data_IF_193238063698
#
_entry.id   IF_193238063698
#
_cell.length_a   1.000
_cell.length_b   1.000
_cell.length_c   1.000
_cell.angle_alpha   90.00
_cell.angle_beta   90.00
_cell.angle_gamma   90.00
#
_symmetry.space_group_name_H-M   'P 1'
#
loop_
_entity.id
_entity.type
_entity.pdbx_description
1 polymer ?
#
# COMPACT_ATOMS: atom_id res chain seq x y z
N UNK A 1 -3.67 4.85 3.91
CA UNK A 1 -2.37 5.52 5.50
C UNK A 1 -3.27 5.79 6.16
N UNK A 2 -2.25 5.94 7.90
CA UNK A 2 -2.77 5.95 8.76
C UNK A 2 -2.17 6.96 9.92
N UNK A 3 -2.57 7.87 10.56
CA UNK A 3 -1.93 9.01 11.34
C UNK A 3 -2.41 9.13 12.75
N UNK A 4 -1.69 8.25 13.81
CA UNK A 4 -1.82 8.87 14.93
C UNK A 4 -0.47 9.55 15.46
N UNK A 5 -1.62 11.26 16.04
CA UNK A 5 -0.85 11.61 16.65
C UNK A 5 -0.26 11.51 18.30
N UNK A 6 -0.94 10.56 18.71
CA UNK A 6 -0.42 10.42 20.04
C UNK A 6 0.45 9.62 20.20
N UNK A 7 1.17 9.09 18.83
CA UNK A 7 2.38 7.80 18.87
C UNK A 7 3.65 8.55 18.34
N UNK A 8 2.71 10.04 17.44
CA UNK A 8 3.39 10.54 16.73
C UNK A 8 4.32 9.53 15.45
N UNK A 9 3.08 8.72 14.58
CA UNK A 9 3.29 7.63 13.83
C UNK A 9 2.35 7.53 12.37
N UNK A 10 2.90 7.68 11.51
CA UNK A 10 2.61 7.30 10.31
C UNK A 10 2.54 6.34 8.98
N UNK A 11 1.53 5.57 9.47
CA UNK A 11 1.82 4.46 8.40
C UNK A 11 1.28 5.16 6.96
N UNK A 12 2.37 4.67 5.97
CA UNK A 12 2.06 4.38 4.47
C UNK A 12 1.62 3.27 3.93
N UNK A 13 0.64 3.31 3.54
CA UNK A 13 -0.28 2.24 3.06
C UNK A 13 -0.10 1.84 1.77
N UNK A 14 1.15 0.77 1.15
CA UNK A 14 1.38 0.21 -0.18
C UNK A 14 0.11 -0.32 -0.65
N UNK A 15 0.19 -0.36 -1.67
CA UNK A 15 -0.90 -1.22 -2.22
C UNK A 15 -0.73 -2.76 -2.17
N UNK A 16 -1.77 -3.90 -1.58
CA UNK A 16 -1.45 -5.23 -1.86
C UNK A 16 -0.46 -5.78 -0.65
N UNK A 17 -0.23 -5.05 0.76
CA UNK A 17 0.80 -5.23 1.77
C UNK A 17 -0.06 -5.67 2.77
N UNK A 18 -1.06 -5.96 2.88
CA UNK A 18 -2.26 -6.49 4.24
C UNK A 18 -2.65 -5.09 4.70
N UNK A 19 -2.60 -3.99 3.75
CA UNK A 19 -2.92 -2.12 4.58
C UNK A 19 -4.14 -2.74 5.48
N UNK A 20 -5.49 -3.75 5.06
CA UNK A 20 -6.64 -3.65 5.92
C UNK A 20 -6.27 -4.29 6.91
N UNK A 21 -5.58 -5.34 7.08
CA UNK A 21 -4.85 -5.68 8.51
C UNK A 21 -4.51 -4.65 9.57
N UNK A 22 -3.58 -4.29 9.25
CA UNK A 22 -2.67 -3.11 9.66
C UNK A 22 -3.37 -2.13 10.03
N UNK A 23 -4.39 -1.57 9.29
CA UNK A 23 -5.29 -0.44 9.86
C UNK A 23 -6.33 -0.81 11.16
N UNK A 24 -6.78 -2.08 10.87
CA UNK A 24 -7.56 -2.37 12.06
C UNK A 24 -6.95 -2.80 13.20
N UNK A 25 -5.25 -2.77 13.27
CA UNK A 25 -4.76 -3.13 14.27
C UNK A 25 -3.97 -1.74 14.77
N UNK A 26 -4.08 -0.59 14.25
CA UNK A 26 -3.25 0.32 14.32
C UNK A 26 -4.70 1.07 15.09
N UNK A 27 -5.92 1.09 14.43
CA UNK A 27 -7.21 1.76 14.86
C UNK A 27 -7.54 0.77 16.50
N UNK A 28 -7.03 -0.25 16.55
CA UNK A 28 -7.17 -0.70 18.27
C UNK A 28 -6.35 -0.27 18.97
N UNK A 29 -5.17 0.10 18.54
CA UNK A 29 -4.22 1.17 19.10
C UNK A 29 -4.18 2.18 19.55
N UNK A 30 -4.87 2.84 18.54
CA UNK A 30 -5.12 4.34 18.53
C UNK A 30 -6.88 5.09 17.78
N UNK A 31 -7.84 4.64 18.80
CA UNK A 31 -8.81 4.69 18.42
C UNK A 31 -9.15 6.64 17.45
N UNK A 32 -8.45 7.61 18.41
CA UNK A 32 -8.08 8.65 17.58
C UNK A 32 -7.52 9.24 15.90
N UNK A 33 -6.73 7.78 15.78
CA UNK A 33 -6.11 8.09 14.83
C UNK A 33 -6.83 8.42 13.54
N UNK A 34 -6.20 8.82 12.57
CA UNK A 34 -6.63 9.23 11.05
C UNK A 34 -6.63 8.79 9.79
N UNK A 35 -7.14 7.56 9.14
CA UNK A 35 -7.08 7.14 8.26
C UNK A 35 -6.99 7.93 7.01
N UNK A 36 -7.06 9.07 6.61
CA UNK A 36 -7.72 9.77 4.93
C UNK A 36 -7.10 11.36 5.84
N UNK A 37 -6.47 11.85 6.66
CA UNK A 37 -6.03 13.27 6.98
C UNK A 37 -4.69 12.78 7.80
N UNK A 38 -3.65 14.07 7.73
CA UNK A 38 -2.99 14.08 8.84
C UNK A 38 -2.66 15.64 9.38
N UNK A 39 -3.08 15.46 11.06
CA UNK A 39 -3.01 16.72 11.29
C UNK A 39 -1.80 17.00 12.57
N UNK A 40 -1.03 17.52 11.98
CA UNK A 40 0.56 18.74 12.81
C UNK A 40 -0.14 19.61 13.04
N UNK A 41 0.05 20.53 14.74
CA UNK A 41 -0.45 21.31 14.66
C UNK A 41 -1.15 22.34 13.92
N UNK A 42 -0.71 23.39 13.37
CA UNK A 42 -1.96 23.80 12.80
C UNK A 42 -1.83 23.83 11.08
N UNK A 43 -1.41 22.61 10.36
CA UNK A 43 -1.17 21.75 9.10
C UNK A 43 -2.40 20.66 9.43
N UNK A 44 -3.34 20.83 8.40
CA UNK A 44 -3.87 19.51 8.16
C UNK A 44 -3.72 19.07 6.07
N UNK A 45 -3.42 17.79 6.42
CA UNK A 45 -2.78 17.08 4.91
C UNK A 45 -4.30 16.44 4.53
N UNK A 46 -4.82 16.53 3.34
CA UNK A 46 -5.65 15.56 2.69
C UNK A 46 -5.47 15.35 1.12
N UNK A 47 -6.18 14.24 0.40
CA UNK A 47 -6.18 14.45 -0.68
C UNK A 47 -5.87 15.38 -1.48
N UNK A 48 -6.61 16.82 -1.25
CA UNK A 48 -6.38 17.82 -2.18
C UNK A 48 -4.96 18.38 -2.53
N UNK A 49 -4.27 18.40 -1.43
CA UNK A 49 -2.49 18.50 -0.78
C UNK A 49 -1.19 17.65 -1.71
N UNK A 50 -2.37 16.32 -2.08
CA UNK A 50 -1.10 15.49 -2.69
C UNK A 50 -1.51 15.54 -4.19
N UNK A 51 -0.53 15.28 -4.94
CA UNK A 51 -0.05 15.42 -6.36
C UNK A 51 -0.89 14.47 -7.08
N UNK A 52 -1.06 12.94 -6.42
CA UNK A 52 -1.53 12.09 -7.24
C UNK A 52 -4.07 12.13 -6.26
N UNK A 53 -4.08 12.77 -5.68
CA UNK A 53 -5.42 12.81 -4.88
C UNK A 53 -6.03 11.85 -4.80
N UNK A 54 -5.04 11.24 -4.06
CA UNK A 54 -5.34 9.41 -3.00
C UNK A 54 -4.48 9.37 -2.13
N UNK A 55 -4.97 10.13 -1.08
CA UNK A 55 -4.30 9.84 0.35
C UNK A 55 -4.08 8.42 0.40
N UNK A 56 -5.49 7.69 0.45
CA UNK A 56 -5.57 6.49 1.02
C UNK A 56 -3.75 5.47 0.72
N UNK A 57 -3.88 5.70 -0.36
CA UNK A 57 -1.95 5.03 -1.17
C UNK A 57 -0.93 6.48 -1.70
N UNK A 58 -1.29 7.37 -0.82
CA UNK A 58 -0.40 8.25 -0.72
C UNK A 58 1.07 8.04 -0.37
N UNK A 59 2.01 8.41 -1.63
CA UNK A 59 3.78 8.08 -1.10
C UNK A 59 4.28 8.50 -0.37
N UNK A 60 4.83 8.15 0.19
CA UNK A 60 5.99 9.02 1.04
C UNK A 60 6.93 10.52 1.12
N UNK A 61 6.89 10.57 -0.65
CA UNK A 61 7.88 11.78 -1.06
C UNK A 61 6.80 12.67 -1.41
N UNK A 62 5.22 12.23 -1.34
CA UNK A 62 3.97 13.43 -1.38
C UNK A 62 3.97 13.93 -0.25
N UNK A 63 3.55 12.92 0.71
CA UNK A 63 3.30 13.27 1.90
C UNK A 63 4.23 14.07 3.15
N UNK A 64 5.69 13.99 2.25
CA UNK A 64 7.05 14.46 2.74
C UNK A 64 6.77 16.02 2.12
N UNK A 65 6.63 16.30 0.90
CA UNK A 65 6.60 17.43 0.21
C UNK A 65 5.23 17.94 0.57
N UNK A 66 4.50 17.62 1.04
CA UNK A 66 3.14 18.52 1.60
C UNK A 66 3.15 18.97 3.27
N UNK A 67 3.72 18.12 3.64
CA UNK A 67 4.69 18.52 5.78
C UNK A 67 5.64 19.38 5.44
N UNK A 68 6.76 19.62 4.61
CA UNK A 68 7.92 19.86 5.09
C UNK A 68 8.65 18.89 5.66
N UNK A 69 9.88 18.97 5.13
CA UNK A 69 11.38 18.02 5.75
C UNK A 69 11.72 17.97 6.76
N UNK A 70 11.00 18.74 8.10
CA UNK A 70 11.31 19.31 9.35
C UNK A 70 10.50 18.24 9.56
N UNK A 71 8.68 18.79 9.38
CA UNK A 71 7.67 17.98 10.27
C UNK A 71 7.73 16.02 9.76
N UNK A 72 8.14 15.89 8.41
CA UNK A 72 7.88 14.59 7.63
C UNK A 72 9.48 13.53 8.86
N UNK A 73 10.23 14.83 8.97
CA UNK A 73 11.26 13.45 10.05
C UNK A 73 11.06 13.60 11.05
N UNK A 74 10.06 14.36 12.08
CA UNK A 74 9.99 13.59 13.43
C UNK A 74 8.53 13.17 13.22
N UNK A 75 8.06 12.29 12.03
CA UNK A 75 7.25 11.39 12.54
C UNK A 75 8.12 9.97 12.47
N UNK A 76 7.92 9.27 13.25
CA UNK A 76 7.87 7.72 13.30
C UNK A 76 6.99 7.14 11.85
N UNK A 77 7.45 6.99 10.35
CA UNK A 77 7.04 6.29 9.37
C UNK A 77 7.23 4.97 9.47
N UNK A 78 6.42 4.51 9.02
CA UNK A 78 6.51 2.65 8.57
C UNK A 78 5.52 2.44 7.59
N UNK A 79 5.75 1.28 6.99
CA UNK A 79 5.76 0.73 5.32
C UNK A 79 5.76 -0.56 5.96
N UNK A 80 4.64 -1.19 4.46
CA UNK A 80 4.93 -3.14 4.34
C UNK A 80 5.46 -3.01 3.08
N UNK A 81 5.90 -3.89 2.96
CA UNK A 81 6.43 -4.46 1.17
C UNK A 81 5.89 -5.92 1.60
N UNK A 82 5.69 -6.65 0.37
CA UNK A 82 5.37 -8.07 -0.10
C UNK A 82 6.17 -8.31 -1.53
N UNK A 83 6.59 -9.48 -1.35
CA UNK A 83 7.38 -10.50 -2.29
C UNK A 83 6.48 -9.77 -3.63
N UNK A 84 7.40 -9.78 -5.09
CA UNK A 84 6.66 -9.10 -5.75
C UNK A 84 5.72 -10.17 -7.00
N UNK A 85 6.17 -11.51 -6.64
CA UNK A 85 5.36 -12.53 -7.27
C UNK A 85 4.12 -12.62 -6.49
N UNK A 86 4.23 -12.85 -5.27
CA UNK A 86 2.89 -12.46 -4.13
C UNK A 86 1.96 -11.89 -4.40
N UNK A 87 2.89 -10.53 -4.65
CA UNK A 87 1.41 -9.11 -5.06
C UNK A 87 1.25 -9.69 -6.31
N UNK A 88 2.18 -9.81 -7.23
CA UNK A 88 1.20 -9.72 -8.50
C UNK A 88 -0.04 -11.20 -8.88
N UNK A 89 -0.31 -12.15 -8.09
CA UNK A 89 -0.84 -13.03 -8.10
C UNK A 89 -1.98 -12.28 -7.02
N UNK A 90 -1.74 -11.94 -6.00
CA UNK A 90 -2.49 -10.94 -5.40
C UNK A 90 -3.05 -10.14 -6.06
N UNK A 91 -2.76 -9.40 -6.53
CA UNK A 91 -3.57 -8.26 -7.50
C UNK A 91 -4.59 -8.51 -8.70
N UNK A 92 -4.15 -9.68 -9.24
CA UNK A 92 -4.83 -10.35 -10.46
C UNK A 92 -5.66 -10.90 -9.45
N UNK A 93 -5.94 -11.96 -9.00
CA UNK A 93 -7.08 -12.06 -7.93
C UNK A 93 -8.06 -11.14 -7.49
N UNK A 94 -7.61 -10.03 -6.73
CA UNK A 94 -8.34 -9.16 -6.31
C UNK A 94 -8.93 -8.10 -7.62
N UNK A 95 -8.15 -7.94 -8.50
CA UNK A 95 -8.72 -7.20 -10.14
C UNK A 95 -10.16 -8.30 -10.71
N UNK A 96 -9.92 -10.04 -10.69
CA UNK A 96 -10.58 -10.74 -11.16
C UNK A 96 -11.80 -10.45 -10.30
N UNK A 97 -11.71 -10.12 -8.95
CA UNK A 97 -13.51 -9.82 -7.69
C UNK A 97 -13.78 -8.80 -8.43
N UNK A 98 -13.17 -7.80 -8.75
CA UNK A 98 -13.89 -6.60 -8.61
C UNK A 98 -14.58 -6.31 -9.70
N UNK A 99 -15.34 -5.42 -9.15
CA UNK A 99 -16.48 -4.90 -10.41
C UNK A 99 -15.82 -3.35 -11.13
N UNK A 100 -15.91 -3.71 -13.04
CA UNK A 100 -15.01 -3.03 -13.53
C UNK A 100 -15.93 -1.30 -13.74
N UNK A 101 -16.86 -1.18 -13.46
CA UNK A 101 -17.84 0.03 -12.88
C UNK A 101 -17.14 0.90 -12.02
N UNK A 102 -16.45 0.32 -11.31
CA UNK A 102 -15.94 0.97 -9.66
C UNK A 102 -14.75 2.09 -10.45
N UNK A 103 -14.41 1.74 -12.21
CA UNK A 103 -13.33 2.68 -12.58
C UNK A 103 -14.23 3.64 -12.71
N UNK A 104 -15.25 3.89 -12.82
CA UNK A 104 -16.13 5.08 -13.27
C UNK A 104 -16.83 5.79 -11.89
N UNK A 105 -16.58 5.14 -10.86
CA UNK A 105 -17.07 6.28 -9.85
C UNK A 105 -15.77 6.98 -9.08
N UNK A 106 -14.26 6.63 -9.95
CA UNK A 106 -13.46 7.79 -9.17
C UNK A 106 -13.29 9.19 -9.38
N UNK A 107 -14.10 10.05 -8.69
CA UNK A 107 -14.13 11.63 -9.01
C UNK A 107 -12.61 12.18 -8.39
N UNK A 108 -12.82 12.85 -9.59
CA UNK A 108 -11.40 13.84 -9.22
C UNK A 108 -10.38 14.40 -10.63
N UNK A 109 -9.07 15.12 -10.22
CA UNK A 109 -8.58 15.56 -11.47
C UNK A 109 -8.44 14.29 -12.49
N UNK A 110 -7.07 15.23 -13.88
CA UNK A 110 -6.78 14.38 -14.85
C UNK A 110 -6.07 13.22 -14.81
N UNK A 111 -5.53 13.47 -13.77
CA UNK A 111 -4.53 11.70 -13.04
C UNK A 111 -5.57 11.18 -12.96
N UNK A 112 -7.14 10.87 -12.48
CA UNK A 112 -7.78 10.14 -12.41
C UNK A 112 -8.48 9.75 -13.35
N UNK A 113 -8.22 10.08 -14.95
CA UNK A 113 -9.05 9.78 -16.02
C UNK A 113 -8.15 8.16 -16.44
N UNK A 114 -6.69 8.90 -16.67
CA UNK A 114 -5.94 7.68 -16.69
C UNK A 114 -5.47 6.50 -16.33
N UNK A 115 -5.51 6.70 -14.57
CA UNK A 115 -5.71 5.71 -13.42
C UNK A 115 -7.06 4.85 -13.54
N UNK A 116 -8.63 5.59 -13.96
CA UNK A 116 -9.97 4.78 -14.04
C UNK A 116 -9.37 3.66 -15.15
N UNK A 117 -9.05 4.72 -16.52
CA UNK A 117 -8.99 3.26 -17.37
C UNK A 117 -8.23 2.56 -17.66
N UNK A 118 -6.82 2.25 -16.54
CA UNK A 118 -5.94 1.55 -16.38
C UNK A 118 -6.50 0.14 -14.93
N UNK A 119 -7.44 1.02 -14.67
CA UNK A 119 -8.01 0.11 -13.37
C UNK A 119 -9.35 -0.73 -13.99
N UNK A 120 -10.22 -0.44 -14.49
CA UNK A 120 -11.11 -0.67 -15.55
C UNK A 120 -10.51 -1.71 -17.22
N UNK A 121 -9.24 -1.38 -17.51
CA UNK A 121 -8.25 -2.72 -18.45
C UNK A 121 -7.99 -3.38 -17.28
N UNK A 122 -7.22 -3.22 -16.49
CA UNK A 122 -6.88 -4.02 -15.58
C UNK A 122 -7.53 -5.19 -14.95
N UNK A 123 -8.81 -4.79 -14.57
CA UNK A 123 -10.44 -5.47 -14.11
C UNK A 123 -10.68 -6.59 -15.31
N UNK A 124 -11.09 -5.78 -16.36
CA UNK A 124 -11.59 -6.48 -17.41
C UNK A 124 -10.51 -7.78 -17.90
N UNK A 125 -9.21 -7.42 -18.26
CA UNK A 125 -8.34 -8.60 -18.41
C UNK A 125 -8.08 -9.80 -17.45
N UNK A 126 -7.76 -8.62 -16.58
CA UNK A 126 -8.18 -10.12 -15.14
C UNK A 126 -9.74 -11.32 -15.11
N UNK A 127 -10.55 -10.89 -15.71
CA UNK A 127 -11.81 -11.52 -16.04
C UNK A 127 -11.45 -12.58 -16.86
N UNK A 128 -10.85 -11.85 -18.37
CA UNK A 128 -11.22 -12.62 -19.20
C UNK A 128 -10.11 -13.56 -19.67
N UNK A 129 -8.69 -13.13 -19.36
CA UNK A 129 -7.34 -13.80 -19.38
C UNK A 129 -6.83 -14.51 -18.67
N UNK A 130 -6.38 -15.44 -18.74
CA UNK A 130 -5.68 -16.47 -17.69
C UNK A 130 -4.06 -15.38 -16.84
N UNK A 131 -3.80 -16.01 -16.04
CA UNK A 131 -2.83 -15.23 -15.29
C UNK A 131 -1.34 -14.80 -15.86
N UNK A 132 -1.27 -15.66 -16.37
CA UNK A 132 0.49 -15.42 -17.28
C UNK A 132 0.10 -14.13 -18.25
N UNK A 133 -0.51 -14.27 -18.97
CA UNK A 133 -1.05 -13.13 -20.24
C UNK A 133 -1.26 -11.99 -19.68
N UNK A 134 -2.69 -12.20 -18.67
CA UNK A 134 -2.58 -10.67 -17.82
C UNK A 134 -1.38 -10.00 -17.33
N UNK A 135 -0.60 -10.89 -16.16
CA UNK A 135 0.64 -10.01 -15.45
C UNK A 135 1.55 -10.23 -16.33
N UNK A 136 2.08 -10.30 -18.11
CA UNK A 136 2.79 -9.53 -18.76
C UNK A 136 2.13 -8.32 -18.95
N UNK A 137 0.94 -7.86 -19.02
CA UNK A 137 0.37 -6.51 -19.47
C UNK A 137 -0.01 -5.54 -18.38
N UNK A 138 0.41 -6.48 -16.88
CA UNK A 138 -0.42 -6.00 -16.20
C UNK A 138 1.02 -4.51 -15.34
N UNK A 139 0.42 -2.97 -15.13
CA UNK A 139 1.18 -1.85 -14.81
C UNK A 139 1.58 -2.38 -13.43
N UNK A 140 2.58 -3.18 -13.18
CA UNK A 140 3.42 -3.59 -11.91
C UNK A 140 4.28 -2.75 -11.32
N UNK A 141 3.68 -1.91 -10.50
CA UNK A 141 5.00 -1.25 -9.39
C UNK A 141 5.66 -1.62 -8.31
N UNK A 142 6.53 -1.68 -7.53
CA UNK A 142 6.72 -1.52 -6.40
C UNK A 142 6.35 -1.24 -5.55
N UNK A 143 6.70 -1.93 -4.28
CA UNK A 143 5.92 -1.66 -2.89
C UNK A 143 7.15 -0.56 -2.67
N UNK A 144 7.98 -1.00 -2.81
CA UNK A 144 9.43 0.33 -2.29
C UNK A 144 9.07 1.71 -3.13
N UNK A 145 8.53 1.89 -3.99
CA UNK A 145 8.15 2.94 -4.71
C UNK A 145 6.97 3.73 -3.99
N UNK A 146 6.40 3.33 -3.03
CA UNK A 146 5.52 3.72 -2.21
C UNK A 146 6.47 4.69 -0.97
N UNK A 147 7.53 4.38 -0.46
CA UNK A 147 8.43 4.29 0.64
C UNK A 147 9.66 5.08 0.54
N UNK A 148 10.09 5.62 -0.71
CA UNK A 148 11.16 6.04 -1.60
C UNK A 148 10.81 7.54 -1.73
N UNK A 149 11.93 8.20 -1.97
CA UNK A 149 11.73 9.61 -2.94
C UNK A 149 12.00 9.61 -3.78
N UNK A 150 12.22 11.09 -4.94
CA UNK A 150 12.46 11.14 -5.76
C UNK A 150 13.62 10.26 -6.67
N UNK A 151 14.48 10.30 -5.24
CA UNK A 151 16.20 9.68 -6.19
C UNK A 151 16.11 8.44 -6.05
N UNK A 152 14.76 7.41 -5.46
CA UNK A 152 14.79 6.19 -5.01
C UNK A 152 15.15 6.02 -3.69
N UNK A 153 16.21 7.25 -2.67
CA UNK A 153 16.16 6.80 -1.51
C UNK A 153 15.39 6.48 -0.38
N UNK A 154 15.28 5.66 0.54
CA UNK A 154 14.57 5.31 1.14
C UNK A 154 14.33 6.12 2.15
N UNK A 155 12.91 6.84 2.56
CA UNK A 155 12.75 7.88 3.46
C UNK A 155 11.80 7.35 4.44
N UNK A 156 11.26 6.05 4.51
CA UNK A 156 10.24 4.99 5.42
C UNK A 156 11.36 4.77 6.54
N UNK A 157 11.01 5.18 8.26
CA UNK A 157 12.23 4.52 8.87
C UNK A 157 11.91 3.20 9.36
N UNK A 158 10.75 2.21 9.19
CA UNK A 158 10.51 1.29 9.59
C UNK A 158 10.00 0.18 8.62
N UNK A 159 10.55 -0.77 8.39
CA UNK A 159 9.71 -1.52 7.21
C UNK A 159 9.47 -2.98 7.73
N UNK A 160 8.02 -3.41 7.38
CA UNK A 160 7.77 -4.61 7.19
C UNK A 160 7.63 -6.03 6.36
N UNK A 161 7.53 -7.08 6.61
CA UNK A 161 6.94 -7.80 5.14
C UNK A 161 5.71 -8.37 5.44
N UNK A 162 4.87 -8.70 4.57
CA UNK A 162 3.55 -9.12 4.55
C UNK A 162 3.43 -10.53 5.03
N UNK A 163 4.64 -11.06 4.48
CA UNK A 163 4.56 -12.38 4.80
C UNK A 163 4.71 -12.74 6.25
N UNK A 164 5.40 -12.20 6.82
CA UNK A 164 5.77 -12.08 8.23
C UNK A 164 4.66 -11.18 8.85
N UNK A 165 3.58 -10.29 8.86
CA UNK A 165 3.36 -9.63 8.89
C UNK A 165 2.81 -8.92 10.64
N UNK A 166 2.47 -10.01 11.17
CA UNK A 166 2.24 -9.85 12.61
C UNK A 166 3.62 -9.71 13.40
N UNK A 167 4.24 -10.64 13.26
CA UNK A 167 5.63 -10.51 13.95
C UNK A 167 6.34 -8.79 13.42
N UNK A 168 6.69 -8.60 12.24
CA UNK A 168 7.15 -7.61 11.93
C UNK A 168 6.39 -6.30 12.35
N UNK A 169 4.89 -6.30 12.44
CA UNK A 169 4.43 -5.08 13.05
C UNK A 169 4.84 -5.20 14.61
N UNK A 170 4.65 -6.50 15.24
CA UNK A 170 5.36 -5.90 16.66
C UNK A 170 6.84 -5.10 16.91
N UNK A 171 7.15 -6.32 16.26
CA UNK A 171 8.99 -5.96 16.22
C UNK A 171 8.75 -4.06 16.02
N UNK A 172 8.16 -3.64 14.88
CA UNK A 172 8.18 -1.95 14.79
C UNK A 172 7.52 -1.61 16.18
N UNK A 173 6.40 -1.77 16.52
CA UNK A 173 6.08 -1.47 18.27
C UNK A 173 6.83 -1.35 19.03
N UNK A 174 7.41 -2.54 18.75
CA UNK A 174 8.19 -2.71 20.28
C UNK A 174 9.77 -1.82 19.72
N UNK A 175 10.31 -1.73 18.71
CA UNK A 175 11.28 -0.67 18.36
C UNK A 175 11.22 1.07 18.69
N UNK A 176 9.89 1.57 18.68
CA UNK A 176 8.61 2.72 19.20
C UNK A 176 8.47 2.93 20.49
N UNK A 177 8.70 1.53 21.50
CA UNK A 177 8.32 1.65 22.99
C UNK A 177 6.88 1.40 22.80
N UNK A 178 6.10 1.05 22.08
CA UNK A 178 4.43 0.83 21.94
C UNK A 178 4.13 -0.56 22.28
N UNK A 179 3.46 -0.54 23.18
CA UNK A 179 3.10 -2.01 23.44
C UNK A 179 1.53 -2.18 23.07
N UNK A 180 1.80 -3.36 21.92
CA UNK A 180 0.89 -4.05 21.62
C UNK A 180 0.82 -5.61 21.98
N UNK A 181 1.12 -6.07 22.96
CA UNK A 181 0.51 -7.20 23.19
C UNK A 181 -0.80 -7.89 22.96
N UNK A 182 -1.39 -7.28 23.16
CA UNK A 182 -2.92 -7.48 22.69
C UNK A 182 -3.46 -8.11 21.88
N UNK A 183 -2.81 -6.95 20.39
CA UNK A 183 -3.50 -6.62 19.38
C UNK A 183 -2.76 -7.55 18.52
N UNK A 184 -3.52 -8.22 17.77
CA UNK A 184 -3.00 -9.41 16.69
C UNK A 184 -3.74 -8.78 15.09
N UNK A 185 -2.72 -8.84 14.41
CA UNK A 185 -2.97 -8.28 13.18
C UNK A 185 -3.28 -10.04 12.30
N UNK A 186 -5.08 -9.49 12.42
CA UNK A 186 -5.40 -10.89 11.50
C UNK A 186 -5.04 -10.17 9.88
N UNK A 187 -5.10 -11.76 9.40
CA UNK A 187 -5.10 -12.17 7.87
C UNK A 187 -6.68 -11.45 7.13
N UNK A 188 -7.11 -10.27 6.79
CA UNK A 188 -8.02 -9.70 6.67
C UNK A 188 -7.99 -10.07 5.07
N UNK A 189 -8.96 -10.15 4.60
CA UNK A 189 -9.06 -10.24 2.96
C UNK A 189 -8.34 -11.59 2.33
N UNK A 190 -7.73 -12.22 2.60
CA UNK A 190 -6.92 -13.17 2.16
C UNK A 190 -8.21 -13.84 0.87
N UNK A 191 -7.36 -13.38 -0.25
CA UNK A 191 -7.91 -14.15 -1.59
C UNK A 191 -7.60 -15.69 -1.68
N UNK A 192 -8.72 -16.84 -1.66
CA UNK A 192 -8.15 -18.23 -1.59
C UNK A 192 -7.84 -18.32 -3.40
N UNK A 193 -6.37 -18.24 -3.45
CA UNK A 193 -5.25 -18.91 -4.52
C UNK A 193 -4.18 -19.74 -4.08
N UNK A 194 -3.70 -20.26 -4.65
CA UNK A 194 -2.48 -21.23 -4.67
C UNK A 194 -1.25 -20.38 -4.16
N UNK A 195 -0.24 -20.75 -3.89
CA UNK A 195 1.33 -20.01 -3.90
C UNK A 195 1.67 -19.39 -4.90
N UNK A 196 2.22 -18.48 -5.06
CA UNK A 196 3.36 -17.67 -6.00
C UNK A 196 3.80 -18.58 -7.13
N UNK A 197 4.30 -20.24 -6.75
CA UNK A 197 4.83 -20.79 -7.22
C UNK A 197 3.94 -21.76 -8.36
N UNK A 198 2.34 -21.81 -7.99
CA UNK A 198 1.72 -22.60 -9.12
C UNK A 198 1.97 -21.55 -10.42
N UNK A 199 2.20 -20.38 -10.05
CA UNK A 199 1.76 -19.49 -10.85
C UNK A 199 3.08 -18.86 -11.94
N UNK A 200 4.52 -19.19 -11.39
CA UNK A 200 5.55 -18.63 -11.85
C UNK A 200 6.32 -20.24 -11.96
N UNK A 201 6.16 -20.57 -12.85
CA UNK A 201 7.00 -22.14 -13.53
C UNK A 201 7.62 -21.67 -13.54
N UNK A 202 8.31 -21.04 -14.64
CA UNK A 202 9.08 -20.47 -15.27
C UNK A 202 10.41 -19.05 -15.03
N UNK A 203 11.27 -19.12 -14.79
CA UNK A 203 12.18 -17.82 -14.44
C UNK A 203 12.03 -17.53 -15.56
N UNK A 204 11.88 -17.10 -16.63
CA UNK A 204 11.78 -16.18 -17.89
C UNK A 204 10.78 -15.54 -17.32
N UNK A 205 9.46 -16.29 -17.21
CA UNK A 205 8.52 -15.83 -16.97
C UNK A 205 8.39 -14.48 -15.57
N UNK A 206 9.09 -15.08 -14.77
CA UNK A 206 8.79 -14.53 -13.50
C UNK A 206 9.92 -13.23 -13.59
N UNK A 207 11.36 -13.24 -14.13
CA UNK A 207 11.97 -12.18 -14.79
C UNK A 207 11.08 -10.99 -15.75
N UNK A 208 10.71 -11.37 -16.45
CA UNK A 208 9.69 -10.25 -17.88
C UNK A 208 8.43 -9.95 -16.98
N UNK A 209 7.60 -10.35 -15.64
CA UNK A 209 6.82 -9.72 -15.22
C UNK A 209 7.23 -8.71 -14.57
N UNK A 210 8.27 -8.86 -13.50
CA UNK A 210 9.25 -7.31 -12.90
C UNK A 210 9.68 -6.37 -13.14
N UNK A 211 10.38 -6.81 -14.63
CA UNK A 211 11.76 -5.48 -15.04
C UNK A 211 10.78 -4.81 -15.70
N UNK A 212 9.72 -4.00 -15.34
CA UNK A 212 8.87 -3.32 -15.94
C UNK A 212 8.95 -2.09 -14.98
#
# INVERSE_FOLDING_TARGET
MFFSKKYNLLFIASPKTGTVSIHEALEKLDPSGERRKIVMGNKEITSNDLDQGIIGHARAREIKKALGDEDFNKLNTIGFIRNPYSKLVSSYFFNKKNNCSQAFNMKGNKHILKRSVNYFLSTLFAKVLPFEIWALFYPYRSNLSYLTDYDGSLIVKYIGRTESLNQDFHNIMKSLDIDVKHIQVGKSNTSSHKSEDHYFKSEWFKKGCIKK
#
